data_IF_316955203230
#
_entry.id   IF_316955203230
#
_cell.length_a   1.000
_cell.length_b   1.000
_cell.length_c   1.000
_cell.angle_alpha   90.00
_cell.angle_beta   90.00
_cell.angle_gamma   90.00
#
_symmetry.space_group_name_H-M   'P 1'
#
loop_
_entity.id
_entity.type
_entity.pdbx_description
1 polymer ?
#
# COMPACT_ATOMS: atom_id res chain seq x y z
N UNK A 1 -14.08 8.75 -10.13
CA UNK A 1 -13.67 7.56 -9.70
C UNK A 1 -14.67 7.21 -7.82
N UNK A 2 -15.39 6.43 -7.99
CA UNK A 2 -16.34 5.98 -6.85
C UNK A 2 -15.38 6.34 -6.09
N UNK A 3 -15.77 6.77 -4.59
CA UNK A 3 -14.72 7.79 -3.44
C UNK A 3 -14.68 6.28 -2.52
N UNK A 4 -13.78 5.69 -2.95
CA UNK A 4 -13.29 4.51 -1.81
C UNK A 4 -12.78 5.31 -0.63
N UNK A 5 -13.39 5.42 0.19
CA UNK A 5 -12.83 5.86 1.90
C UNK A 5 -11.32 5.21 2.19
N UNK A 6 -10.70 5.46 1.54
CA UNK A 6 -9.32 4.70 2.67
C UNK A 6 -9.18 5.32 3.24
N UNK A 7 -9.79 5.48 4.24
CA UNK A 7 -9.46 6.91 5.50
C UNK A 7 -8.72 6.04 6.55
N UNK A 8 -9.05 5.11 7.04
CA UNK A 8 -7.88 4.05 7.56
C UNK A 8 -7.43 2.37 6.85
N UNK A 9 -5.92 2.24 6.82
CA UNK A 9 -5.92 1.29 5.73
C UNK A 9 -6.01 0.36 7.17
N UNK A 10 -7.12 -0.51 7.19
CA UNK A 10 -7.06 -1.36 8.54
C UNK A 10 -6.70 -2.61 8.45
N UNK A 11 -6.63 -2.66 6.92
CA UNK A 11 -5.65 -4.12 6.12
C UNK A 11 -5.04 -3.86 4.97
N UNK A 12 -3.58 -3.68 4.93
CA UNK A 12 -2.69 -2.93 3.50
C UNK A 12 -2.97 -4.56 2.97
N UNK A 13 -2.94 -5.54 2.82
CA UNK A 13 -3.36 -6.82 2.14
C UNK A 13 -4.33 -6.36 1.28
N UNK A 14 -6.03 -6.14 1.82
CA UNK A 14 -7.03 -5.55 1.44
C UNK A 14 -7.11 -4.38 0.25
N UNK A 15 -6.38 -3.41 0.90
CA UNK A 15 -5.47 -2.83 0.03
C UNK A 15 -4.67 -3.11 -1.49
N UNK A 16 -3.69 -3.73 -1.10
CA UNK A 16 -2.77 -4.01 -2.32
C UNK A 16 -3.93 -5.07 -3.25
N UNK A 17 -4.72 -5.53 -2.95
CA UNK A 17 -5.77 -6.90 -3.59
C UNK A 17 -6.29 -5.81 -4.53
N UNK A 18 -7.56 -5.13 -3.98
CA UNK A 18 -8.00 -4.05 -4.53
C UNK A 18 -7.90 -3.08 -5.24
N UNK A 19 -6.29 -2.52 -4.89
CA UNK A 19 -5.59 -1.96 -5.98
C UNK A 19 -5.34 -2.38 -7.32
N UNK A 20 -4.92 -3.44 -6.86
CA UNK A 20 -4.30 -4.43 -8.29
C UNK A 20 -5.48 -4.76 -9.15
N UNK A 21 -6.97 -5.00 -8.79
CA UNK A 21 -7.90 -5.08 -8.89
C UNK A 21 -8.30 -3.92 -9.95
N UNK A 22 -8.79 -2.78 -9.12
CA UNK A 22 -8.77 -1.63 -9.90
C UNK A 22 -7.82 -1.04 -11.21
N UNK A 23 -6.77 -1.23 -11.30
CA UNK A 23 -5.66 -1.34 -11.73
C UNK A 23 -5.84 -2.05 -13.31
N UNK A 24 -6.38 -3.34 -13.17
CA UNK A 24 -6.53 -4.46 -13.75
C UNK A 24 -7.68 -3.94 -15.10
N UNK A 25 -9.09 -3.31 -13.99
CA UNK A 25 -10.42 -2.93 -14.99
C UNK A 25 -10.10 -2.08 -15.51
N UNK A 26 -8.92 -0.87 -15.20
CA UNK A 26 -8.90 0.07 -15.72
C UNK A 26 -8.56 0.37 -17.25
N UNK A 27 -8.36 0.94 -18.22
CA UNK A 27 -7.69 1.16 -19.32
C UNK A 27 -6.69 2.17 -19.29
N UNK A 28 -5.40 0.97 -19.70
CA UNK A 28 -4.10 1.80 -19.11
C UNK A 28 -3.86 2.21 -20.72
N UNK A 29 -2.79 3.15 -20.53
CA UNK A 29 -2.12 4.46 -21.83
C UNK A 29 -1.62 2.67 -22.50
N UNK A 30 -1.77 3.28 -23.76
CA UNK A 30 -0.78 2.66 -24.73
C UNK A 30 0.81 2.46 -24.31
N UNK A 31 1.81 1.71 -24.28
CA UNK A 31 2.91 2.05 -23.95
C UNK A 31 3.41 1.87 -22.28
N UNK A 32 2.20 1.54 -21.54
CA UNK A 32 2.75 1.45 -20.10
C UNK A 32 2.86 0.36 -19.70
N UNK A 33 4.07 -0.35 -19.11
CA UNK A 33 3.68 -1.52 -18.57
C UNK A 33 2.57 -1.64 -17.25
N UNK A 34 2.11 -2.86 -16.78
CA UNK A 34 1.01 -3.13 -16.05
C UNK A 34 1.55 -2.38 -14.44
N UNK A 35 3.08 -2.69 -14.26
CA UNK A 35 4.01 -1.92 -13.04
C UNK A 35 4.02 -0.95 -12.87
N UNK A 36 4.45 -0.04 -14.03
CA UNK A 36 4.53 1.67 -14.54
C UNK A 36 3.50 1.99 -14.15
N UNK A 37 2.20 1.89 -14.59
CA UNK A 37 0.18 2.18 -14.32
C UNK A 37 0.20 2.27 -12.91
N UNK A 38 0.65 0.69 -12.27
CA UNK A 38 0.35 0.99 -11.06
C UNK A 38 1.03 2.21 -10.02
N UNK A 39 2.04 2.08 -10.69
CA UNK A 39 3.48 3.18 -9.62
C UNK A 39 3.05 4.48 -9.97
N UNK A 40 2.26 4.98 -11.37
CA UNK A 40 1.66 6.44 -11.15
C UNK A 40 0.21 6.83 -10.71
N UNK A 41 -0.15 5.34 -10.53
CA UNK A 41 -1.76 5.60 -10.03
C UNK A 41 -1.69 5.63 -8.35
N UNK A 42 -0.79 5.35 -7.49
CA UNK A 42 -0.41 5.21 -6.09
C UNK A 42 -0.65 6.29 -5.32
N UNK A 43 0.23 7.83 -5.99
CA UNK A 43 -0.28 8.62 -5.23
C UNK A 43 -1.21 9.57 -5.38
N UNK A 44 -2.80 8.72 -6.57
CA UNK A 44 -4.10 8.89 -6.33
C UNK A 44 -5.31 8.02 -5.43
N UNK A 45 -4.25 6.68 -5.34
CA UNK A 45 -5.18 5.67 -4.26
C UNK A 45 -4.50 5.89 -3.15
N UNK A 46 -3.73 6.10 -2.68
CA UNK A 46 -3.36 7.01 -0.83
C UNK A 46 -3.70 8.12 -0.35
N UNK A 47 -4.65 7.59 0.59
CA UNK A 47 -5.37 8.78 1.21
C UNK A 47 -5.31 8.86 2.60
N UNK A 48 -5.10 10.08 3.20
CA UNK A 48 -4.58 10.30 4.78
C UNK A 48 -3.14 9.95 5.30
N UNK A 49 -2.89 8.74 6.17
CA UNK A 49 -1.24 8.06 6.63
C UNK A 49 -0.71 7.76 5.62
N UNK A 50 -1.47 7.09 4.73
CA UNK A 50 -0.76 6.84 2.82
C UNK A 50 0.22 7.61 2.87
N UNK A 51 -0.71 8.57 2.26
CA UNK A 51 -0.19 9.69 1.41
C UNK A 51 0.44 10.32 2.41
N UNK A 52 0.90 10.46 3.70
CA UNK A 52 1.25 11.41 4.41
C UNK A 52 2.97 10.40 4.36
N UNK A 53 3.03 9.15 4.66
CA UNK A 53 3.77 8.21 4.29
C UNK A 53 4.88 8.43 3.02
N UNK A 54 4.41 8.05 1.83
CA UNK A 54 4.57 8.00 0.64
C UNK A 54 5.05 9.49 0.64
N UNK A 55 4.63 10.53 0.71
CA UNK A 55 5.48 12.00 0.62
C UNK A 55 6.41 11.85 1.33
N UNK A 56 6.93 11.15 2.72
CA UNK A 56 8.29 11.47 3.46
C UNK A 56 9.27 10.66 2.89
N UNK A 57 8.76 9.57 2.08
CA UNK A 57 9.92 8.61 1.50
C UNK A 57 10.79 9.49 0.72
N UNK A 58 12.19 8.99 0.80
CA UNK A 58 13.30 10.03 -0.22
C UNK A 58 13.03 9.67 -1.28
N UNK A 59 13.88 10.18 -2.26
CA UNK A 59 13.57 9.70 -4.05
C UNK A 59 14.21 8.36 -4.19
N UNK A 60 13.61 8.00 -4.65
CA UNK A 60 14.00 6.60 -5.69
C UNK A 60 13.86 5.24 -4.67
N UNK A 61 13.05 5.71 -3.32
CA UNK A 61 12.87 4.45 -2.37
C UNK A 61 12.07 3.69 -3.02
N UNK A 62 11.13 3.76 -3.77
CA UNK A 62 10.39 2.84 -5.16
C UNK A 62 10.08 3.19 -6.41
N UNK A 63 10.98 2.21 -6.87
CA UNK A 63 11.61 1.66 -8.13
C UNK A 63 10.63 1.06 -8.93
N UNK A 64 10.05 -0.25 -8.11
CA UNK A 64 9.33 -0.97 -8.36
C UNK A 64 7.91 -1.26 -7.49
N UNK A 65 6.86 -1.95 -8.59
CA UNK A 65 6.06 -2.69 -7.70
C UNK A 65 6.06 -3.16 -6.01
N UNK A 66 6.99 -4.16 -6.44
CA UNK A 66 8.04 -4.93 -5.42
C UNK A 66 8.18 -3.92 -4.33
N UNK A 67 9.25 -2.99 -4.09
CA UNK A 67 9.97 -2.04 -3.30
C UNK A 67 8.20 -1.63 -2.75
N UNK A 68 7.27 -0.84 -3.60
CA UNK A 68 6.41 -0.33 -2.78
C UNK A 68 5.51 -1.63 -2.08
N UNK A 69 4.95 -2.60 -2.43
CA UNK A 69 4.58 -3.49 -1.51
C UNK A 69 5.24 -4.10 -0.47
N UNK A 70 6.52 -3.83 -0.07
CA UNK A 70 7.64 -4.57 0.96
C UNK A 70 7.37 -3.25 1.85
N UNK A 71 7.81 -2.36 1.44
CA UNK A 71 7.78 -0.94 2.10
C UNK A 71 6.34 -0.72 2.78
N UNK A 72 5.50 -0.80 2.03
CA UNK A 72 4.02 -0.31 2.34
C UNK A 72 3.81 -1.06 3.71
N UNK A 73 3.87 -2.54 3.66
CA UNK A 73 3.67 -4.18 4.38
C UNK A 73 4.55 -3.41 5.34
N UNK A 74 5.37 -3.17 5.27
CA UNK A 74 6.77 -3.42 6.79
C UNK A 74 6.13 -2.07 7.39
N UNK A 75 5.86 -0.86 6.67
CA UNK A 75 5.22 0.44 7.49
C UNK A 75 4.48 0.13 8.02
N UNK A 76 2.66 -0.39 7.72
CA UNK A 76 1.59 -0.68 8.16
C UNK A 76 1.06 -1.69 8.73
N UNK A 77 2.46 -2.71 8.76
CA UNK A 77 1.86 -4.25 9.13
C UNK A 77 3.40 -4.86 9.67
N UNK A 78 4.14 -4.08 10.44
CA UNK A 78 5.36 -4.17 11.22
C UNK A 78 4.85 -5.83 11.88
N UNK A 79 6.09 -6.61 11.27
CA UNK A 79 5.56 -8.37 12.01
C UNK A 79 5.18 -7.94 13.71
N UNK A 80 5.81 -7.12 14.10
CA UNK A 80 5.81 -7.09 15.59
C UNK A 80 4.10 -7.14 16.26
N UNK A 81 3.12 -6.93 15.43
CA UNK A 81 1.57 -6.54 16.00
C UNK A 81 1.09 -7.71 16.24
N UNK A 82 1.83 -9.02 15.98
CA UNK A 82 1.53 -10.69 15.84
C UNK A 82 2.06 -10.90 17.54
N UNK A 83 2.76 -10.50 17.96
CA UNK A 83 3.15 -10.67 19.26
C UNK A 83 2.85 -10.14 20.68
N UNK A 84 1.35 -9.66 20.59
CA UNK A 84 0.79 -9.43 21.99
C UNK A 84 -0.28 -10.11 22.36
N UNK A 85 0.03 -11.64 22.01
CA UNK A 85 -0.92 -12.28 22.70
C UNK A 85 0.43 -13.64 23.15
N UNK A 86 0.70 -13.61 24.58
CA UNK A 86 1.99 -14.30 24.51
C UNK A 86 2.82 -14.10 25.79
N UNK A 87 2.93 -13.15 26.66
CA UNK A 87 3.25 -13.15 28.08
C UNK A 87 2.64 -12.08 29.03
N UNK A 88 1.59 -12.87 30.11
CA UNK A 88 0.59 -12.51 31.10
C UNK A 88 0.56 -13.90 31.70
N UNK A 89 1.45 -15.10 31.74
CA UNK A 89 1.15 -16.15 32.50
C UNK A 89 2.21 -16.26 33.96
N UNK A 90 1.87 -15.58 34.74
CA UNK A 90 2.55 -15.17 36.47
C UNK A 90 3.80 -15.00 36.52
N UNK A 91 3.86 -13.83 37.28
CA UNK A 91 4.61 -13.97 38.57
C UNK A 91 4.10 -13.22 39.57
#
# INVERSE_FOLDING_TARGET
MPHFYWRRIDNPYEFLHEFCRLCGIQRRPAGLSEKDYRLRALPFALKGEADTWFMRLPPNSIRTWADFRSMFLDYFFPATRMNQEGDETLN
#
